data_IF_886581162365
#
_entry.id   IF_886581162365
#
_cell.length_a   1.000
_cell.length_b   1.000
_cell.length_c   1.000
_cell.angle_alpha   90.00
_cell.angle_beta   90.00
_cell.angle_gamma   90.00
#
_symmetry.space_group_name_H-M   'P 1'
#
loop_
_entity.id
_entity.type
_entity.pdbx_description
1 polymer ?
#
# COMPACT_ATOMS: atom_id res chain seq x y z
N UNK A 1 -16.87 -8.80 21.77
CA UNK A 1 -17.67 -8.24 20.45
C UNK A 1 -17.81 -6.80 20.66
N UNK A 2 -16.72 -6.54 19.65
CA UNK A 2 -16.29 -5.01 19.38
C UNK A 2 -17.36 -4.32 18.42
N UNK A 3 -17.45 -3.09 18.91
CA UNK A 3 -18.27 -2.14 18.39
C UNK A 3 -17.04 -0.82 17.51
N UNK A 4 -16.94 -1.03 15.89
CA UNK A 4 -15.98 -0.56 15.37
C UNK A 4 -16.71 0.35 14.54
N UNK A 5 -16.09 1.51 14.15
CA UNK A 5 -16.71 2.01 12.70
C UNK A 5 -16.42 1.20 11.25
N UNK A 6 -17.01 1.18 10.59
CA UNK A 6 -17.12 0.38 9.21
C UNK A 6 -17.10 1.77 7.49
N UNK A 7 -16.03 1.43 6.89
CA UNK A 7 -16.22 1.56 5.34
C UNK A 7 -16.84 0.95 4.32
N UNK A 8 -17.93 1.46 4.32
CA UNK A 8 -18.84 0.64 2.67
C UNK A 8 -17.93 0.79 1.65
N UNK A 9 -17.14 -0.63 1.81
CA UNK A 9 -15.84 -1.10 0.93
C UNK A 9 -16.55 -1.48 -0.74
N UNK A 10 -17.92 -2.22 -0.35
CA UNK A 10 -19.00 -2.88 -1.15
C UNK A 10 -18.97 -1.84 -2.15
N UNK A 11 -19.42 -0.49 -1.71
CA UNK A 11 -19.98 0.81 -2.55
C UNK A 11 -18.84 1.40 -3.55
N UNK A 12 -17.18 0.22 -3.54
CA UNK A 12 -16.84 1.36 -4.47
C UNK A 12 -16.36 0.06 -5.50
N UNK A 13 -16.88 -1.50 -5.03
CA UNK A 13 -16.50 -2.61 -5.51
C UNK A 13 -16.15 -2.43 -7.19
N UNK A 14 -17.24 -2.15 -8.02
CA UNK A 14 -18.09 -2.09 -8.83
C UNK A 14 -17.02 -1.56 -9.86
N UNK A 15 -16.80 0.17 -9.18
CA UNK A 15 -16.04 1.12 -9.90
C UNK A 15 -14.32 1.00 -9.73
N UNK A 16 -14.03 -0.19 -8.83
CA UNK A 16 -12.70 -0.57 -8.87
C UNK A 16 -12.49 -1.84 -10.23
N UNK A 17 -13.71 -2.72 -9.84
CA UNK A 17 -13.37 -3.42 -11.29
C UNK A 17 -13.20 -2.88 -12.46
N UNK A 18 -14.03 -2.26 -12.59
CA UNK A 18 -14.06 -0.98 -14.04
C UNK A 18 -13.04 -0.67 -14.32
N UNK A 19 -12.16 0.01 -13.45
CA UNK A 19 -11.71 0.74 -13.11
C UNK A 19 -9.98 0.12 -13.89
N UNK A 20 -9.59 -1.25 -13.41
CA UNK A 20 -9.04 -2.07 -13.34
C UNK A 20 -8.95 -2.62 -14.63
N UNK A 21 -10.45 -3.03 -15.21
CA UNK A 21 -10.59 -3.33 -16.77
C UNK A 21 -10.61 -2.44 -17.78
N UNK A 22 -10.46 -1.52 -17.60
CA UNK A 22 -10.11 -0.24 -18.58
C UNK A 22 -8.38 0.17 -18.54
N UNK A 23 -7.92 -0.09 -17.27
CA UNK A 23 -6.79 0.34 -17.23
C UNK A 23 -5.56 -0.64 -17.15
N UNK A 24 -5.26 -1.68 -17.69
CA UNK A 24 -4.80 -3.38 -17.88
C UNK A 24 -3.10 -2.74 -17.30
N UNK A 25 -2.68 -1.59 -17.89
CA UNK A 25 -1.48 -1.51 -16.48
C UNK A 25 -1.58 -0.68 -15.29
N UNK A 26 -2.56 -0.58 -14.65
CA UNK A 26 -2.96 -0.27 -13.41
C UNK A 26 -2.29 -1.03 -12.31
N UNK A 27 -2.60 -2.55 -12.79
CA UNK A 27 -1.86 -3.48 -11.52
C UNK A 27 -0.90 -4.16 -12.29
N UNK A 28 0.38 -4.33 -12.28
CA UNK A 28 1.50 -5.38 -12.23
C UNK A 28 2.41 -5.86 -11.41
N UNK A 29 2.65 -7.21 -11.82
CA UNK A 29 2.44 -7.74 -13.13
C UNK A 29 0.99 -8.35 -13.51
N UNK A 30 0.43 -8.43 -14.52
CA UNK A 30 -0.38 -8.29 -15.09
C UNK A 30 -1.26 -10.00 -13.99
N UNK A 31 -0.75 -10.93 -13.83
CA UNK A 31 -1.44 -12.09 -13.26
C UNK A 31 -1.96 -11.49 -11.90
N UNK A 32 -1.13 -10.07 -11.05
CA UNK A 32 -1.77 -9.81 -10.06
C UNK A 32 -2.98 -9.15 -10.26
N UNK A 33 -3.69 -8.67 -11.18
CA UNK A 33 -4.44 -8.00 -11.44
C UNK A 33 -5.76 -9.18 -11.31
N UNK A 34 -5.53 -10.31 -11.97
CA UNK A 34 -6.50 -11.09 -11.66
C UNK A 34 -6.64 -12.01 -9.81
N UNK A 35 -5.65 -11.63 -9.89
CA UNK A 35 -5.79 -11.89 -7.98
C UNK A 35 -6.52 -10.96 -7.43
N UNK A 36 -6.65 -9.59 -7.46
CA UNK A 36 -7.09 -8.50 -6.82
C UNK A 36 -8.91 -8.56 -7.54
N UNK A 37 -9.10 -8.90 -8.64
CA UNK A 37 -10.46 -9.35 -9.24
C UNK A 37 -10.94 -10.47 -8.24
N UNK A 38 -10.65 -11.39 -8.53
CA UNK A 38 -10.90 -12.66 -7.38
C UNK A 38 -11.54 -12.23 -6.24
N UNK A 39 -10.10 -11.53 -5.53
CA UNK A 39 -10.29 -11.15 -4.25
C UNK A 39 -11.80 -9.94 -3.93
N UNK A 40 -11.71 -9.06 -5.21
CA UNK A 40 -12.75 -8.47 -4.88
C UNK A 40 -14.44 -8.85 -5.35
N UNK A 41 -14.42 -10.52 -5.93
CA UNK A 41 -15.91 -11.01 -5.48
C UNK A 41 -16.77 -11.25 -4.40
N UNK A 42 -15.51 -11.44 -2.98
CA UNK A 42 -16.28 -11.57 -2.26
C UNK A 42 -16.11 -10.07 -1.16
N UNK A 43 -15.55 -9.29 -1.72
CA UNK A 43 -15.06 -8.03 -0.81
C UNK A 43 -16.60 -7.60 0.17
N UNK A 44 -16.19 -7.42 1.37
CA UNK A 44 -16.87 -7.04 2.76
C UNK A 44 -16.49 -5.60 2.72
N UNK A 45 -17.33 -4.75 3.25
CA UNK A 45 -17.25 -3.73 4.25
C UNK A 45 -15.85 -4.05 5.74
N UNK A 46 -15.20 -3.06 5.09
CA UNK A 46 -14.35 -3.04 6.15
C UNK A 46 -14.07 -2.57 7.59
N UNK A 47 -13.86 -2.81 8.86
CA UNK A 47 -13.59 -1.90 9.79
C UNK A 47 -12.31 -0.76 9.85
N UNK A 48 -12.81 0.52 10.19
CA UNK A 48 -11.79 1.35 10.05
C UNK A 48 -11.61 1.93 11.23
N UNK A 49 -11.64 1.59 12.36
CA UNK A 49 -11.53 1.39 13.84
C UNK A 49 -11.01 0.42 14.62
N UNK A 50 -10.45 0.50 15.94
CA UNK A 50 -10.05 -0.33 17.06
C UNK A 50 -10.92 0.19 18.15
N UNK A 51 -11.19 -0.74 19.06
CA UNK A 51 -11.62 0.08 20.58
C UNK A 51 -10.02 0.20 21.36
N UNK A 52 -10.00 1.17 21.71
CA UNK A 52 -9.35 1.73 22.46
C UNK A 52 -8.64 0.78 23.78
N UNK A 53 -8.96 -0.03 23.98
CA UNK A 53 -9.49 -1.15 25.17
C UNK A 53 -8.42 -2.45 24.19
N UNK A 54 -8.53 -2.74 23.32
CA UNK A 54 -7.51 -3.41 22.32
C UNK A 54 -6.47 -3.24 21.85
N UNK A 55 -6.48 -1.63 21.38
CA UNK A 55 -5.38 -0.90 20.72
C UNK A 55 -5.48 0.20 21.52
N UNK A 56 -3.99 0.03 22.73
CA UNK A 56 -3.77 1.58 23.46
C UNK A 56 -2.89 2.74 23.03
N UNK A 57 -2.68 2.74 21.77
CA UNK A 57 -2.38 3.35 21.00
C UNK A 57 -2.24 4.01 19.98
N UNK A 58 -2.79 4.70 19.21
CA UNK A 58 -2.45 5.48 17.84
C UNK A 58 -3.47 6.43 17.61
N UNK A 59 -3.78 6.79 16.48
CA UNK A 59 -4.30 8.42 16.31
C UNK A 59 -6.19 8.04 16.47
N UNK A 60 -6.95 8.70 17.56
CA UNK A 60 -8.19 8.79 17.78
C UNK A 60 -8.99 9.14 16.73
N UNK A 61 -9.97 8.44 17.15
CA UNK A 61 -11.09 8.74 15.72
C UNK A 61 -11.60 10.21 16.08
N UNK A 62 -11.68 11.04 15.06
CA UNK A 62 -12.59 12.93 15.80
C UNK A 62 -13.53 12.25 16.03
N UNK A 63 -14.29 12.56 17.17
CA UNK A 63 -14.93 12.86 18.09
C UNK A 63 -15.71 11.55 18.66
N UNK A 64 -14.66 10.65 18.88
CA UNK A 64 -14.99 9.54 19.94
C UNK A 64 -13.30 8.89 19.87
N UNK A 65 -13.63 9.81 21.37
CA UNK A 65 -11.69 9.33 21.79
C UNK A 65 -11.54 7.45 22.70
N UNK A 66 -12.75 6.80 22.53
CA UNK A 66 -12.62 5.17 22.81
C UNK A 66 -12.40 4.32 22.07
N UNK A 67 -12.26 5.13 20.47
CA UNK A 67 -11.94 4.64 19.16
C UNK A 67 -10.31 5.04 18.35
N UNK A 68 -9.64 3.92 17.92
CA UNK A 68 -8.20 4.17 17.40
C UNK A 68 -8.62 3.96 16.01
N UNK A 69 -8.15 4.51 15.17
CA UNK A 69 -8.32 4.88 13.48
C UNK A 69 -7.09 3.59 13.41
N UNK A 70 -7.83 2.76 12.47
CA UNK A 70 -7.69 1.04 11.90
C UNK A 70 -5.69 2.06 11.57
N UNK A 71 -4.08 1.45 11.01
CA UNK A 71 -3.35 1.63 10.55
C UNK A 71 -3.64 1.67 9.00
N UNK A 72 -3.94 0.85 8.59
CA UNK A 72 -4.23 1.02 6.99
C UNK A 72 -4.55 2.38 6.78
N UNK A 73 -5.60 2.95 7.15
CA UNK A 73 -5.81 4.45 7.08
C UNK A 73 -4.92 5.29 6.70
N UNK A 74 -3.94 5.67 8.19
CA UNK A 74 -2.96 6.49 8.32
C UNK A 74 -1.78 5.80 6.90
N UNK A 75 -1.39 4.69 7.11
CA UNK A 75 -0.15 4.42 6.07
C UNK A 75 -0.35 4.51 4.89
N UNK A 76 -2.36 4.54 4.23
CA UNK A 76 -1.81 4.93 2.73
C UNK A 76 -2.73 6.24 2.92
N UNK A 77 -3.33 6.78 3.32
CA UNK A 77 -3.15 8.57 3.30
C UNK A 77 -1.68 8.92 3.05
N UNK A 78 -0.88 8.55 4.00
CA UNK A 78 0.24 8.75 3.56
C UNK A 78 1.00 9.50 2.74
N UNK A 79 0.85 8.56 1.24
CA UNK A 79 0.71 8.99 0.21
C UNK A 79 0.36 10.17 -0.40
N UNK A 80 -0.70 10.75 0.22
CA UNK A 80 -1.52 12.44 -0.57
C UNK A 80 -1.04 13.14 1.07
N UNK A 81 -0.63 13.25 1.79
CA UNK A 81 -0.18 13.81 3.12
C UNK A 81 0.93 14.49 2.83
N UNK A 82 2.14 13.25 2.37
CA UNK A 82 3.64 13.82 2.44
C UNK A 82 3.37 14.74 1.21
N UNK A 83 2.55 14.98 0.43
CA UNK A 83 2.51 15.79 -0.78
C UNK A 83 1.78 16.93 -0.02
N UNK A 84 1.27 16.89 0.72
CA UNK A 84 0.40 17.97 1.24
C UNK A 84 -0.57 18.48 0.68
N UNK A 85 -1.55 17.30 0.65
CA UNK A 85 -3.11 17.02 0.01
C UNK A 85 -4.02 18.07 1.42
N UNK A 86 -4.84 18.85 0.94
CA UNK A 86 -5.91 19.31 1.96
C UNK A 86 -7.31 19.64 0.52
N UNK A 87 -7.85 19.20 1.64
CA UNK A 87 -9.19 19.35 0.59
C UNK A 87 -10.01 20.95 -0.13
N UNK A 88 -9.43 21.74 0.63
CA UNK A 88 -9.60 23.18 -0.01
C UNK A 88 -8.51 24.10 -0.74
N UNK A 89 -7.21 24.00 0.11
CA UNK A 89 -6.22 24.50 -0.71
C UNK A 89 -4.72 22.98 -0.44
N UNK A 90 -4.79 22.35 -1.55
CA UNK A 90 -3.92 21.47 -1.91
C UNK A 90 -2.62 22.12 -2.20
N UNK A 91 -1.27 21.73 -1.83
CA UNK A 91 0.11 22.34 -2.09
C UNK A 91 0.31 22.31 -3.50
N UNK A 92 1.02 23.20 -3.87
CA UNK A 92 2.01 22.90 -5.07
C UNK A 92 2.22 21.57 -5.60
N UNK A 93 2.92 20.75 -4.15
CA UNK A 93 3.77 19.70 -4.59
C UNK A 93 2.56 18.40 -4.74
N UNK A 94 1.51 18.62 -3.86
CA UNK A 94 0.47 17.94 -4.69
C UNK A 94 -0.09 17.83 -6.52
N UNK A 95 0.01 18.93 -6.03
CA UNK A 95 -0.64 19.14 -7.71
C UNK A 95 -0.12 19.02 -8.64
N UNK A 96 1.27 19.40 -8.31
CA UNK A 96 1.96 18.40 -9.46
C UNK A 96 2.57 17.06 -8.96
N UNK A 97 2.46 16.60 -8.24
CA UNK A 97 3.20 15.01 -7.92
C UNK A 97 2.05 13.77 -7.69
N UNK A 98 0.70 13.86 -7.46
CA UNK A 98 -0.33 13.59 -7.56
C UNK A 98 -1.18 13.61 -8.46
N UNK A 99 -1.34 12.39 -9.21
CA UNK A 99 -1.62 11.27 -9.19
C UNK A 99 -0.01 10.61 -9.48
N UNK A 100 0.25 10.36 -8.74
CA UNK A 100 1.82 8.95 -8.57
C UNK A 100 1.93 8.29 -9.98
N UNK A 101 2.63 8.23 -10.63
CA UNK A 101 3.29 7.62 -12.12
C UNK A 101 3.04 6.09 -11.45
N UNK A 102 3.84 5.27 -10.44
CA UNK A 102 4.10 4.31 -10.35
C UNK A 102 4.42 4.05 -8.46
N UNK A 103 3.38 3.43 -8.14
CA UNK A 103 3.22 2.74 -6.30
C UNK A 103 4.10 1.38 -6.29
N UNK A 104 5.45 1.53 -5.88
CA UNK A 104 6.16 0.13 -5.51
C UNK A 104 5.80 -0.72 -4.54
N UNK A 105 5.26 -1.68 -4.63
CA UNK A 105 4.79 -2.41 -2.95
C UNK A 105 5.39 -3.74 -3.27
N UNK A 106 5.45 -4.22 -1.99
CA UNK A 106 5.35 -5.74 -1.79
C UNK A 106 4.25 -6.35 -2.25
N UNK A 107 4.50 -7.67 -2.46
CA UNK A 107 3.05 -8.64 -3.04
C UNK A 107 2.13 -8.58 -1.53
N UNK A 108 2.34 -8.77 -0.43
CA UNK A 108 2.02 -9.28 0.84
C UNK A 108 0.92 -7.81 1.45
N UNK A 109 1.14 -6.60 0.41
CA UNK A 109 0.14 -5.49 0.78
C UNK A 109 -0.64 -5.36 -0.06
N UNK A 110 -0.70 -5.94 -1.50
CA UNK A 110 -1.24 -5.52 -2.40
C UNK A 110 -2.73 -5.48 -2.23
N UNK A 111 -3.87 -6.02 -1.32
CA UNK A 111 -4.60 -5.96 -1.15
C UNK A 111 -4.91 -4.45 -0.65
N UNK A 112 -4.17 -3.90 0.17
CA UNK A 112 -4.21 -2.85 0.65
C UNK A 112 -4.31 -1.68 -0.25
N UNK A 113 -3.32 -1.72 -1.68
CA UNK A 113 -2.79 -0.48 -2.50
C UNK A 113 -3.81 -0.74 -3.71
N UNK A 114 -4.23 -2.18 -3.87
CA UNK A 114 -5.21 -2.17 -5.05
C UNK A 114 -7.14 -2.25 -4.65
N UNK A 115 -7.01 -2.36 -3.58
CA UNK A 115 -8.42 -2.38 -2.83
C UNK A 115 -9.10 -1.38 -2.48
N UNK A 116 -8.12 -1.24 -0.98
CA UNK A 116 -8.83 -0.22 -0.40
C UNK A 116 -8.59 1.47 -0.38
N UNK A 117 -7.05 1.29 -0.77
CA UNK A 117 -6.62 2.87 -1.48
C UNK A 117 -7.38 3.32 -2.45
N UNK A 118 -7.51 2.60 -3.81
CA UNK A 118 -8.61 3.17 -4.66
C UNK A 118 -9.90 3.31 -4.12
N UNK A 119 -10.27 2.86 -2.97
CA UNK A 119 -11.86 3.15 -2.71
C UNK A 119 -11.78 4.29 -1.89
N UNK A 120 -10.70 4.54 -0.66
CA UNK A 120 -10.28 5.85 -0.52
C UNK A 120 -10.56 6.79 -1.01
N UNK A 121 -9.58 6.80 -2.05
CA UNK A 121 -9.12 7.98 -3.28
C UNK A 121 -10.89 8.52 -3.85
N UNK A 122 -11.36 7.39 -4.22
CA UNK A 122 -12.79 7.28 -4.79
C UNK A 122 -14.12 7.98 -3.93
N UNK A 123 -13.61 7.86 -2.47
CA UNK A 123 -14.72 8.13 -1.73
C UNK A 123 -14.56 9.75 -1.35
N UNK A 124 -13.33 10.34 -1.95
CA UNK A 124 -12.69 11.50 -1.38
C UNK A 124 -12.53 12.32 -2.64
N UNK A 125 -13.11 11.97 -3.95
CA UNK A 125 -12.94 11.86 -5.52
C UNK A 125 -11.17 12.49 -6.20
N UNK A 126 -10.25 11.91 -5.15
CA UNK A 126 -9.02 12.05 -5.50
C UNK A 126 -8.60 10.80 -7.09
N UNK A 127 -7.88 11.79 -7.88
CA UNK A 127 -7.51 10.72 -8.76
C UNK A 127 -6.83 9.30 -8.52
N UNK A 128 -6.99 8.41 -8.73
CA UNK A 128 -6.18 7.37 -9.00
C UNK A 128 -4.53 7.23 -8.99
N UNK A 129 -3.59 6.42 -8.33
CA UNK A 129 -2.43 6.10 -9.23
C UNK A 129 -2.39 5.59 -10.22
N UNK A 130 -1.09 5.76 -11.27
CA UNK A 130 -1.25 5.54 -12.80
C UNK A 130 -1.30 3.66 -12.90
N UNK A 131 -0.29 3.24 -12.30
CA UNK A 131 0.17 1.82 -11.82
C UNK A 131 0.33 1.96 -10.64
N UNK A 132 0.17 0.26 -9.84
CA UNK A 132 0.57 -0.28 -8.76
C UNK A 132 1.67 -1.74 -9.09
N UNK A 133 3.35 -1.38 -8.88
CA UNK A 133 4.11 -2.69 -9.36
C UNK A 133 4.09 -3.47 -7.91
N UNK A 134 3.50 -4.49 -7.99
CA UNK A 134 3.56 -5.76 -6.95
C UNK A 134 4.82 -6.32 -6.93
N UNK A 135 6.00 -6.57 -6.17
CA UNK A 135 7.34 -7.16 -6.77
C UNK A 135 7.20 -8.40 -5.86
N UNK A 136 7.90 -9.67 -5.64
CA UNK A 136 7.79 -10.67 -4.85
C UNK A 136 8.48 -10.14 -3.66
N UNK A 137 8.79 -11.53 -2.92
CA UNK A 137 9.75 -11.38 -1.39
C UNK A 137 10.94 -11.12 -1.72
N UNK A 138 11.74 -10.61 -1.26
CA UNK A 138 13.09 -11.09 -1.26
C UNK A 138 13.30 -11.93 0.07
N UNK A 139 14.17 -12.79 -1.20
CA UNK A 139 14.48 -14.15 0.01
C UNK A 139 15.71 -14.74 0.26
N UNK A 140 16.41 -15.52 1.34
CA UNK A 140 17.43 -15.92 1.53
C UNK A 140 17.51 -16.90 1.58
N UNK A 141 18.22 -17.90 0.61
CA UNK A 141 18.45 -19.56 0.89
C UNK A 141 16.45 -19.79 1.15
N UNK A 142 15.97 -19.33 0.09
CA UNK A 142 14.32 -19.31 -0.26
C UNK A 142 13.40 -19.12 1.19
N UNK A 143 14.15 -18.45 1.51
CA UNK A 143 13.18 -18.08 3.35
C UNK A 143 12.91 -16.86 2.96
N UNK A 144 11.81 -16.45 3.10
CA UNK A 144 11.36 -14.82 3.09
C UNK A 144 12.51 -13.85 4.50
N UNK A 145 13.02 -12.89 4.07
CA UNK A 145 13.56 -12.24 4.51
C UNK A 145 12.73 -11.40 5.80
N UNK A 146 12.65 -11.56 6.99
CA UNK A 146 11.60 -10.74 8.10
C UNK A 146 12.53 -10.82 9.28
N UNK A 147 12.20 -9.40 10.08
CA UNK A 147 12.83 -9.09 10.90
C UNK A 147 12.39 -10.33 12.30
N UNK A 148 11.20 -10.67 12.44
CA UNK A 148 10.67 -11.79 13.31
C UNK A 148 11.45 -13.13 13.28
N UNK A 149 12.02 -13.28 11.38
CA UNK A 149 13.12 -14.63 11.71
C UNK A 149 14.94 -14.28 11.99
N UNK A 150 15.22 -13.00 11.93
CA UNK A 150 16.54 -12.35 12.53
C UNK A 150 17.24 -13.02 10.87
N UNK A 151 16.78 -12.83 9.72
CA UNK A 151 17.51 -12.95 8.59
C UNK A 151 17.92 -11.75 7.89
N UNK A 152 17.57 -10.85 8.13
CA UNK A 152 17.13 -9.23 7.35
C UNK A 152 18.85 -8.81 7.05
N UNK A 153 19.08 -8.81 6.04
CA UNK A 153 20.38 -7.71 5.44
C UNK A 153 20.05 -6.51 5.44
N UNK A 154 20.67 -5.48 6.29
CA UNK A 154 20.57 -4.04 5.76
C UNK A 154 21.09 -3.54 4.70
N UNK A 155 20.76 -2.30 3.98
CA UNK A 155 21.95 -2.23 2.68
C UNK A 155 22.89 -1.65 3.22
N UNK A 156 23.19 -0.95 4.49
CA UNK A 156 24.41 -0.54 5.13
C UNK A 156 25.57 -1.75 4.98
N UNK A 157 24.86 -2.86 5.78
CA UNK A 157 25.77 -4.11 5.83
C UNK A 157 26.15 -4.43 4.29
N UNK A 158 25.69 -4.89 3.33
CA UNK A 158 25.96 -5.15 1.51
C UNK A 158 26.76 -4.14 1.28
N UNK A 159 27.02 -2.55 1.24
CA UNK A 159 27.43 -1.76 1.35
C UNK A 159 28.67 -1.70 1.84
N UNK A 160 28.86 -1.78 3.24
CA UNK A 160 30.87 -2.04 3.96
C UNK A 160 30.89 -3.95 3.84
N UNK A 161 30.61 -4.15 3.44
CA UNK A 161 30.83 -5.86 2.90
C UNK A 161 31.29 -6.16 1.59
N UNK A 162 30.87 -5.43 0.58
CA UNK A 162 31.39 -4.76 -0.53
C UNK A 162 32.08 -4.15 -1.20
N UNK A 163 32.28 -3.15 0.10
CA UNK A 163 33.46 -1.98 -0.23
C UNK A 163 32.93 -0.75 -1.31
N UNK A 164 31.41 -0.50 -0.99
CA UNK A 164 30.66 -0.36 -2.47
C UNK A 164 30.38 1.38 -2.00
N UNK A 165 31.83 2.07 -2.37
CA UNK A 165 31.43 3.85 -1.95
C UNK A 165 30.56 4.59 -2.45
N UNK A 166 29.21 3.97 -3.24
CA UNK A 166 27.89 4.28 -3.76
C UNK A 166 26.61 3.20 -3.89
N UNK A 167 25.77 3.73 -2.99
CA UNK A 167 24.22 2.77 -3.29
C UNK A 167 24.04 2.32 -4.15
N UNK A 168 24.58 2.78 -5.62
CA UNK A 168 23.89 2.33 -7.28
C UNK A 168 24.14 1.46 -7.55
N UNK A 169 25.06 0.61 -6.93
CA UNK A 169 25.47 -1.11 -7.39
C UNK A 169 24.61 -1.73 -6.41
N UNK A 170 24.58 -1.64 -5.63
CA UNK A 170 23.81 -2.31 -5.02
C UNK A 170 21.88 -1.79 -5.42
N UNK A 171 21.63 -1.12 -5.51
CA UNK A 171 20.23 -0.61 -6.10
C UNK A 171 20.20 -1.07 -7.66
N UNK A 172 21.06 -1.56 -8.68
CA UNK A 172 20.72 -1.72 -9.75
C UNK A 172 20.88 -3.55 -9.75
N UNK A 173 21.81 -3.85 -8.44
CA UNK A 173 21.62 -5.62 -8.26
C UNK A 173 19.88 -5.45 -8.17
N UNK A 174 19.23 -4.98 -7.29
CA UNK A 174 18.12 -4.88 -6.74
C UNK A 174 16.77 -5.22 -8.02
N UNK A 175 17.01 -3.73 -8.53
CA UNK A 175 16.30 -3.87 -9.84
C UNK A 175 16.68 -4.96 -10.78
N UNK A 176 17.49 -5.76 -10.74
CA UNK A 176 17.77 -6.96 -11.62
C UNK A 176 17.14 -8.28 -11.42
N UNK A 177 17.12 -8.26 -9.55
CA UNK A 177 17.63 -9.64 -9.59
C UNK A 177 15.92 -9.49 -8.36
N UNK A 178 15.11 -8.50 -8.07
CA UNK A 178 14.35 -8.79 -7.65
C UNK A 178 13.10 -9.14 -8.68
N UNK A 179 12.45 -10.13 -8.41
CA UNK A 179 11.67 -10.86 -9.31
C UNK A 179 10.12 -9.80 -8.90
N UNK A 180 9.62 -9.25 -10.28
CA UNK A 180 8.11 -8.97 -10.25
C UNK A 180 7.37 -9.99 -10.31
N UNK A 181 7.82 -11.00 -10.71
CA UNK A 181 6.33 -11.84 -10.89
C UNK A 181 6.49 -12.93 -9.74
N UNK A 182 7.61 -13.24 -9.20
CA UNK A 182 8.17 -14.74 -8.68
C UNK A 182 8.60 -14.29 -7.13
N UNK A 183 8.42 -15.33 -5.92
CA UNK A 183 9.83 -15.18 -5.34
C UNK A 183 11.00 -15.75 -5.15
#
# INVERSE_FOLDING_TARGET
KEENYFFKLSKYKDRIIEHIKKNPDFIQPEFRANEVLNQLEHIEDISVSRSKESVSWGIPVLGDDSQIIYVWIDALSNYITALGYDPETPSEMFKNYWPADVQVIGKDILKFHAIYWPAFLMALDIPLPKTILAHGWITIDQTKMSKSIGNVIAPKDVMETFELSHPDAFRYFMMVTAPTGRD
#
